data_IF_454083457814
#
_entry.id   IF_454083457814
#
_cell.length_a   1.000
_cell.length_b   1.000
_cell.length_c   1.000
_cell.angle_alpha   90.00
_cell.angle_beta   90.00
_cell.angle_gamma   90.00
#
_symmetry.space_group_name_H-M   'P 1'
#
loop_
_entity.id
_entity.type
_entity.pdbx_description
1 polymer ?
#
# COMPACT_ATOMS: atom_id res chain seq x y z
N UNK A 1 9.56 -18.77 -30.15
CA UNK A 1 8.97 -18.44 -28.86
C UNK A 1 10.20 -18.60 -27.67
N UNK A 2 10.42 -16.87 -27.51
CA UNK A 2 11.13 -16.98 -26.23
C UNK A 2 10.56 -17.03 -24.82
N UNK A 3 11.06 -18.31 -23.94
CA UNK A 3 10.53 -18.31 -22.98
C UNK A 3 10.21 -16.99 -21.76
N UNK A 4 9.31 -17.25 -20.97
CA UNK A 4 8.99 -15.99 -19.89
C UNK A 4 9.78 -16.25 -19.13
N UNK A 5 10.75 -15.04 -19.25
CA UNK A 5 11.87 -15.27 -18.23
C UNK A 5 11.07 -15.20 -16.46
N UNK A 6 11.82 -16.38 -15.92
CA UNK A 6 11.91 -16.76 -14.60
C UNK A 6 12.27 -15.49 -13.57
N UNK A 7 11.27 -14.06 -13.69
CA UNK A 7 11.72 -13.08 -12.75
C UNK A 7 11.53 -13.78 -11.16
N UNK A 8 12.56 -14.20 -10.63
CA UNK A 8 12.56 -14.29 -8.85
C UNK A 8 11.07 -14.93 -8.18
N UNK A 9 10.86 -15.89 -7.79
CA UNK A 9 10.59 -15.61 -6.65
C UNK A 9 11.16 -15.14 -5.61
N UNK A 10 11.30 -13.84 -5.27
CA UNK A 10 11.15 -13.26 -4.38
C UNK A 10 10.64 -13.62 -3.38
N UNK A 11 11.18 -13.99 -2.04
CA UNK A 11 11.17 -15.17 -0.76
C UNK A 11 9.38 -13.55 0.02
N UNK A 12 8.52 -13.94 -0.74
CA UNK A 12 7.31 -13.00 -0.47
C UNK A 12 7.03 -13.77 0.75
N UNK A 13 7.40 -14.78 1.42
CA UNK A 13 7.23 -15.59 2.97
C UNK A 13 7.69 -14.71 3.58
N UNK A 14 9.42 -14.10 3.53
CA UNK A 14 9.57 -12.88 4.49
C UNK A 14 9.20 -11.74 4.96
N UNK A 15 8.00 -11.37 3.45
CA UNK A 15 7.43 -9.82 3.95
C UNK A 15 6.30 -10.15 4.76
N UNK A 16 5.87 -11.48 5.50
CA UNK A 16 4.62 -11.06 5.85
C UNK A 16 4.80 -12.38 7.37
N UNK A 17 5.17 -12.05 8.53
CA UNK A 17 4.19 -13.00 9.38
C UNK A 17 3.18 -13.73 9.67
N UNK A 18 3.29 -14.90 10.43
CA UNK A 18 2.24 -16.02 10.13
C UNK A 18 1.06 -15.45 11.29
N UNK A 19 -0.25 -14.76 10.74
CA UNK A 19 -1.35 -14.41 11.43
C UNK A 19 -1.76 -12.79 10.87
N UNK A 20 -1.04 -12.68 9.89
CA UNK A 20 -1.37 -11.35 9.32
C UNK A 20 -2.39 -12.04 7.85
N UNK A 21 -3.50 -11.15 7.80
CA UNK A 21 -4.83 -11.25 6.44
C UNK A 21 -3.75 -10.90 5.63
N UNK A 22 -3.50 -12.28 4.54
CA UNK A 22 -2.18 -12.34 3.85
C UNK A 22 -2.83 -10.98 2.12
N UNK A 23 -1.97 -10.13 2.58
CA UNK A 23 -2.30 -9.28 1.42
C UNK A 23 -0.98 -9.13 0.57
N UNK A 24 -2.07 -10.09 -0.86
CA UNK A 24 -1.41 -10.32 -2.08
C UNK A 24 -1.09 -9.35 -3.40
N UNK A 25 -0.02 -9.07 -4.01
CA UNK A 25 0.13 -8.31 -4.90
C UNK A 25 -0.51 -8.42 -6.21
N UNK A 26 -1.15 -7.43 -6.49
CA UNK A 26 -2.14 -7.51 -7.95
C UNK A 26 -0.82 -6.78 -9.00
N UNK A 27 0.18 -8.07 -9.91
CA UNK A 27 1.06 -7.28 -10.67
C UNK A 27 0.85 -6.42 -11.76
N UNK A 28 -0.01 -6.98 -12.78
CA UNK A 28 -0.71 -6.01 -13.48
C UNK A 28 -1.37 -4.85 -12.91
N UNK A 29 -2.18 -4.44 -11.91
CA UNK A 29 -3.02 -3.80 -11.41
C UNK A 29 -1.75 -2.83 -10.84
N UNK A 30 -0.96 -3.17 -10.09
CA UNK A 30 0.05 -2.19 -8.91
C UNK A 30 0.59 -1.68 -10.42
N UNK A 31 1.46 -1.64 -11.57
CA UNK A 31 2.20 -1.17 -12.37
C UNK A 31 1.13 -0.28 -13.22
N UNK A 32 -0.20 -0.33 -13.34
CA UNK A 32 -0.93 0.54 -14.08
C UNK A 32 -1.54 1.83 -12.97
N UNK A 33 -1.98 1.33 -11.45
CA UNK A 33 -2.51 2.13 -10.64
C UNK A 33 -1.62 3.07 -9.73
N UNK A 34 -0.63 2.44 -9.72
CA UNK A 34 0.85 3.13 -8.63
C UNK A 34 1.49 4.59 -9.58
N UNK A 35 1.54 4.94 -10.65
CA UNK A 35 1.51 6.44 -11.31
C UNK A 35 0.21 7.00 -11.02
N UNK A 36 -1.06 6.70 -11.22
CA UNK A 36 -2.16 7.14 -10.97
C UNK A 36 -2.25 7.98 -9.08
N UNK A 37 -1.58 7.42 -8.50
CA UNK A 37 -1.58 7.43 -6.82
C UNK A 37 -0.93 8.68 -7.10
N UNK A 38 -0.25 9.23 -8.03
CA UNK A 38 0.87 10.11 -7.88
C UNK A 38 -0.25 11.60 -8.57
N UNK A 39 -1.16 11.33 -9.18
CA UNK A 39 -2.09 12.06 -9.98
C UNK A 39 -2.78 13.16 -8.52
N UNK A 40 -2.52 14.25 -8.69
CA UNK A 40 -3.48 14.36 -7.55
C UNK A 40 -5.47 14.66 -7.67
N UNK A 41 -6.06 14.54 -9.00
CA UNK A 41 -6.85 14.95 -9.14
C UNK A 41 -8.07 13.54 -9.42
N UNK A 42 -6.74 12.37 -9.42
CA UNK A 42 -7.11 10.89 -9.28
C UNK A 42 -7.36 10.32 -7.56
N UNK A 43 -6.11 11.04 -6.82
CA UNK A 43 -6.22 10.93 -5.52
C UNK A 43 -7.44 11.80 -4.64
N UNK A 44 -8.17 12.86 -5.06
CA UNK A 44 -8.87 14.00 -4.62
C UNK A 44 -10.07 13.06 -4.52
N UNK A 45 -10.44 12.05 -6.10
CA UNK A 45 -11.54 11.54 -6.51
C UNK A 45 -11.63 10.08 -5.84
N UNK A 46 -11.11 9.44 -5.29
CA UNK A 46 -10.62 8.12 -4.51
C UNK A 46 -11.45 9.23 -2.64
N UNK A 47 -10.65 9.95 -2.74
CA UNK A 47 -10.42 10.77 -1.46
C UNK A 47 -12.41 11.41 -1.13
N UNK A 48 -13.02 11.82 -2.02
CA UNK A 48 -14.09 11.97 -1.88
C UNK A 48 -14.96 11.26 -1.95
N UNK A 49 -14.74 9.96 -2.15
CA UNK A 49 -15.58 9.02 -2.72
C UNK A 49 -15.10 8.11 -1.06
N UNK A 50 -14.41 8.03 -0.25
CA UNK A 50 -14.01 7.57 0.65
C UNK A 50 -14.53 8.13 2.38
N UNK A 51 -14.51 7.02 3.35
CA UNK A 51 -14.51 7.53 5.08
C UNK A 51 -13.46 7.03 5.64
N UNK A 52 -12.76 8.35 6.28
CA UNK A 52 -12.20 7.06 7.21
C UNK A 52 -12.70 6.49 8.17
N UNK A 53 -11.79 5.47 8.11
CA UNK A 53 -12.08 4.11 9.23
C UNK A 53 -11.16 3.97 10.31
N UNK A 54 -10.05 4.48 10.40
CA UNK A 54 -9.10 4.42 11.56
C UNK A 54 -7.84 5.32 11.06
N UNK A 55 -7.26 6.06 12.28
CA UNK A 55 -5.62 6.61 12.19
C UNK A 55 -5.00 6.15 13.45
N UNK A 56 -3.76 5.53 13.54
CA UNK A 56 -3.04 5.11 14.07
C UNK A 56 -1.94 5.16 13.97
N UNK A 57 -0.87 5.75 15.16
CA UNK A 57 0.77 6.24 14.89
C UNK A 57 1.20 5.07 16.05
N UNK A 58 2.04 4.93 15.36
CA UNK A 58 3.39 3.98 16.00
C UNK A 58 4.77 4.01 15.44
N UNK A 59 5.74 3.28 16.03
CA UNK A 59 6.80 3.03 15.62
C UNK A 59 6.88 1.47 14.56
N UNK A 60 7.82 1.73 13.36
CA UNK A 60 7.89 0.72 12.69
C UNK A 60 9.61 0.24 12.38
N UNK A 61 9.62 -1.26 12.35
CA UNK A 61 10.86 -1.84 12.15
C UNK A 61 10.46 -2.88 10.88
N UNK A 62 10.40 -1.85 9.57
CA UNK A 62 9.73 -2.37 8.41
C UNK A 62 8.09 -2.36 9.22
N UNK A 63 7.60 -1.81 7.41
CA UNK A 63 6.10 -1.66 7.71
C UNK A 63 5.36 -2.73 6.89
N UNK A 64 4.71 -3.46 7.44
CA UNK A 64 4.16 -4.64 6.99
C UNK A 64 2.66 -4.39 6.92
N UNK A 65 1.75 -4.40 5.44
CA UNK A 65 0.96 -3.62 5.27
C UNK A 65 -0.10 -4.45 6.01
N UNK A 66 0.52 -5.86 5.73
CA UNK A 66 -0.66 -6.82 6.25
C UNK A 66 -1.26 -6.56 7.90
N UNK A 67 -0.07 -6.42 8.75
CA UNK A 67 -0.28 -6.36 10.14
C UNK A 67 -1.40 -4.96 10.52
N UNK A 68 -0.40 -3.89 9.71
CA UNK A 68 -1.64 -2.79 9.70
C UNK A 68 -2.71 -2.44 9.31
N UNK A 69 -3.34 -3.21 7.78
CA UNK A 69 -4.46 -3.02 7.97
C UNK A 69 -5.43 -4.26 8.63
N UNK A 70 -4.68 -5.03 9.20
CA UNK A 70 -5.56 -6.21 10.30
C UNK A 70 -5.54 -5.18 11.60
N UNK A 71 -5.03 -4.39 11.96
CA UNK A 71 -5.72 -3.78 12.98
C UNK A 71 -6.50 -2.41 13.05
N UNK A 72 -7.34 -2.55 12.15
CA UNK A 72 -8.61 -1.77 11.82
C UNK A 72 -9.69 -2.27 11.44
N UNK A 73 -9.43 -3.99 11.86
CA UNK A 73 -10.90 -4.81 11.59
C UNK A 73 -11.77 -4.81 10.32
N UNK A 74 -11.30 -4.22 9.36
CA UNK A 74 -11.81 -3.82 8.07
C UNK A 74 -12.19 -4.93 6.94
N UNK A 75 -13.59 -4.95 6.49
CA UNK A 75 -13.83 -6.05 5.99
C UNK A 75 -12.61 -6.08 4.58
N UNK A 76 -12.12 -7.47 4.31
CA UNK A 76 -11.31 -7.36 2.85
C UNK A 76 -12.01 -7.29 1.70
N UNK A 77 -13.38 -7.82 1.62
CA UNK A 77 -14.27 -7.18 0.47
C UNK A 77 -14.22 -5.85 -0.29
N UNK A 78 -14.01 -4.69 0.53
CA UNK A 78 -13.41 -3.28 0.33
C UNK A 78 -12.47 -3.31 -0.75
N UNK A 79 -12.92 -2.14 -1.43
CA UNK A 79 -11.21 -1.03 -1.77
C UNK A 79 -10.79 0.20 -0.44
N UNK A 80 -9.48 -0.04 -0.27
CA UNK A 80 -9.44 0.70 0.84
C UNK A 80 -7.97 1.82 0.24
N UNK A 81 -7.51 2.80 1.07
CA UNK A 81 -6.59 3.75 0.62
C UNK A 81 -6.13 3.83 2.01
N UNK A 82 -4.76 3.51 1.86
CA UNK A 82 -3.67 3.99 3.54
C UNK A 82 -2.91 4.83 2.64
N UNK A 83 -3.27 5.51 3.54
CA UNK A 83 -2.65 7.50 3.62
C UNK A 83 -1.58 6.86 5.01
N UNK A 84 0.22 7.14 4.45
CA UNK A 84 0.94 6.66 4.99
C UNK A 84 1.63 7.82 5.32
N UNK A 85 2.22 8.77 6.53
CA UNK A 85 3.21 9.77 6.60
C UNK A 85 3.44 9.58 7.91
N UNK A 86 5.29 9.84 7.21
CA UNK A 86 6.66 9.99 8.54
C UNK A 86 6.47 11.43 8.11
N UNK A 87 7.82 11.64 8.57
CA UNK A 87 8.59 12.62 8.66
C UNK A 87 9.66 13.36 7.21
N UNK A 88 9.98 12.32 6.95
CA UNK A 88 10.35 12.26 5.64
C UNK A 88 9.81 11.63 3.96
N UNK A 89 8.64 11.05 4.42
CA UNK A 89 7.82 10.62 3.20
C UNK A 89 6.42 10.89 3.43
N UNK A 90 5.50 10.29 2.35
CA UNK A 90 4.34 10.04 2.41
C UNK A 90 3.89 9.20 1.22
N UNK A 91 3.41 8.08 1.83
CA UNK A 91 2.85 6.87 1.01
C UNK A 91 1.35 6.84 0.41
N UNK A 92 0.88 6.20 -0.45
CA UNK A 92 0.25 5.83 -0.66
C UNK A 92 -0.63 4.61 -0.69
N UNK A 93 -0.89 4.03 -0.38
CA UNK A 93 -1.25 1.86 -0.89
C UNK A 93 -2.83 1.72 -1.33
N UNK A 94 -2.78 1.43 -2.42
CA UNK A 94 -4.53 0.98 -2.67
C UNK A 94 -4.51 -0.41 -2.11
N UNK A 95 -5.57 -0.70 -2.17
CA UNK A 95 -6.15 -2.31 -1.43
C UNK A 95 -7.04 -2.64 -1.96
N UNK A 96 -7.61 -3.51 -3.17
CA UNK A 96 -8.68 -4.18 -3.47
C UNK A 96 -9.08 -5.40 -3.13
N UNK A 97 -10.33 -6.07 -2.57
CA UNK A 97 -10.26 -7.35 -2.14
C UNK A 97 -9.54 -8.18 -1.78
N UNK A 98 -8.81 -7.32 -1.24
CA UNK A 98 -7.70 -8.17 0.08
C UNK A 98 -6.36 -7.86 -0.76
N UNK A 99 -6.04 -7.28 -2.13
CA UNK A 99 -4.65 -7.31 -2.73
C UNK A 99 -4.38 -5.93 -2.96
N UNK A 100 -2.79 -5.77 -2.83
CA UNK A 100 -2.49 -4.23 -3.44
C UNK A 100 -2.65 -4.49 -4.54
N UNK A 101 -3.03 -3.00 -5.37
CA UNK A 101 -3.28 -2.96 -6.20
C UNK A 101 -2.61 -1.61 -6.68
N UNK A 102 -2.08 -0.78 -5.69
CA UNK A 102 -1.53 0.59 -6.26
C UNK A 102 -0.14 0.82 -5.23
N UNK A 103 1.16 1.31 -5.68
CA UNK A 103 1.57 1.99 -4.46
C UNK A 103 2.38 3.00 -4.80
N UNK A 104 2.29 4.14 -4.07
CA UNK A 104 3.18 5.17 -3.89
C UNK A 104 4.27 6.03 -2.97
N UNK A 105 5.16 5.88 -2.72
CA UNK A 105 6.01 7.04 -1.48
C UNK A 105 6.34 7.94 -2.75
N UNK A 106 6.18 9.14 -1.92
CA UNK A 106 7.12 10.52 -2.21
C UNK A 106 7.84 10.91 -1.23
N UNK A 107 9.24 10.97 -1.43
CA UNK A 107 10.53 11.00 -0.81
C UNK A 107 11.47 11.89 -1.08
N UNK A 108 11.64 13.35 -0.68
CA UNK A 108 12.68 13.86 -0.95
C UNK A 108 12.43 14.83 -2.53
N UNK A 109 10.72 14.68 -3.30
CA UNK A 109 10.32 15.21 -3.96
C UNK A 109 10.61 14.38 -5.63
N UNK A 110 10.29 12.83 -4.84
CA UNK A 110 10.84 11.65 -6.38
C UNK A 110 9.37 10.82 -5.85
N UNK A 111 8.99 10.51 -7.02
CA UNK A 111 8.08 9.14 -6.64
C UNK A 111 8.48 8.16 -6.76
N UNK A 112 8.35 7.10 -5.97
CA UNK A 112 8.82 5.65 -6.03
C UNK A 112 7.79 4.88 -6.12
N UNK A 113 7.32 3.93 -7.22
CA UNK A 113 6.29 2.90 -7.67
C UNK A 113 6.12 1.79 -6.98
N UNK A 114 4.66 1.43 -7.54
CA UNK A 114 4.71 -0.05 -6.84
C UNK A 114 5.70 -1.17 -6.08
N UNK A 115 6.41 -2.18 -6.71
CA UNK A 115 7.13 -3.16 -6.10
C UNK A 115 8.25 -2.10 -5.23
N UNK A 116 9.03 -1.29 -5.82
CA UNK A 116 9.50 -0.57 -5.67
C UNK A 116 9.22 0.75 -4.12
N UNK A 117 8.30 1.13 -4.13
CA UNK A 117 7.34 1.54 -3.09
C UNK A 117 7.24 0.60 -1.91
N UNK A 118 6.93 -0.51 -2.05
CA UNK A 118 6.47 -1.91 -1.59
C UNK A 118 7.65 -2.09 -0.61
N UNK A 119 8.77 -2.44 -1.40
CA UNK A 119 10.15 -2.64 -0.72
C UNK A 119 10.65 -0.97 0.50
N UNK A 120 10.53 -0.14 -0.04
CA UNK A 120 10.74 0.94 0.62
C UNK A 120 9.75 1.21 1.95
N UNK A 121 8.82 0.99 2.13
CA UNK A 121 7.83 0.72 3.37
C UNK A 121 8.05 -0.66 4.27
N UNK A 122 8.64 -1.67 3.20
CA UNK A 122 9.13 -2.83 3.91
C UNK A 122 10.60 -2.53 4.92
N UNK A 123 11.27 -1.63 4.31
CA UNK A 123 12.70 -1.84 5.05
C UNK A 123 12.65 -0.14 5.81
N UNK A 124 11.86 0.11 5.54
CA UNK A 124 11.65 0.90 6.61
C UNK A 124 11.86 1.94 8.25
N UNK A 125 12.36 2.42 8.70
CA UNK A 125 12.45 2.22 10.23
C UNK A 125 12.14 3.85 11.38
N UNK A 126 11.78 3.69 11.45
CA UNK A 126 10.64 4.91 12.13
C UNK A 126 9.58 5.21 12.48
N UNK A 127 8.90 6.52 12.91
CA UNK A 127 7.78 6.83 13.08
C UNK A 127 6.59 6.94 11.99
N UNK A 128 5.74 6.16 12.15
CA UNK A 128 4.39 6.83 10.68
C UNK A 128 2.75 7.02 11.53
N UNK A 129 2.59 7.39 10.84
CA UNK A 129 0.89 7.63 10.93
C UNK A 129 0.16 7.11 9.91
N UNK A 130 -0.93 6.28 10.33
CA UNK A 130 -1.66 5.38 9.12
C UNK A 130 -3.48 6.12 9.38
N UNK A 131 -3.32 6.69 8.41
CA UNK A 131 -4.60 6.39 8.23
C UNK A 131 -5.67 5.64 7.21
N UNK A 132 -6.42 4.97 7.70
CA UNK A 132 -6.78 3.97 6.24
C UNK A 132 -8.52 4.67 6.14
N UNK A 133 -8.50 4.73 4.57
CA UNK A 133 -9.92 5.27 4.08
C UNK A 133 -10.63 3.90 3.28
N UNK A 134 -11.82 3.88 3.57
CA UNK A 134 -12.54 2.88 3.01
C UNK A 134 -13.20 3.83 1.55
N UNK A 135 -12.91 3.03 1.05
CA UNK A 135 -13.09 3.75 -0.80
C UNK A 135 -14.42 2.60 -1.75
N UNK A 136 -15.58 3.73 -1.65
CA UNK A 136 -16.72 3.53 -1.94
C UNK A 136 -17.01 3.28 -3.64
N UNK A 137 -17.13 2.75 -4.52
CA UNK A 137 -17.35 1.94 -5.84
C UNK A 137 -18.56 3.16 -6.04
N UNK A 138 -18.53 4.35 -6.85
CA UNK A 138 -19.76 5.25 -6.93
C UNK A 138 -20.77 4.41 -7.64
#
# INVERSE_FOLDING_TARGET
MKTVAAYEKVEFEKLFPKGSRILTVDLPSINTLSPMLTDPLFLANILLSSEPIGLDRFVVEGLDLGVVFSSFKADLKGQFLLNIVSEDFEAKVLISGGKIVGACVKHGGEAILALKALKFLSEYVGEVEVVVYRVYEK
#
